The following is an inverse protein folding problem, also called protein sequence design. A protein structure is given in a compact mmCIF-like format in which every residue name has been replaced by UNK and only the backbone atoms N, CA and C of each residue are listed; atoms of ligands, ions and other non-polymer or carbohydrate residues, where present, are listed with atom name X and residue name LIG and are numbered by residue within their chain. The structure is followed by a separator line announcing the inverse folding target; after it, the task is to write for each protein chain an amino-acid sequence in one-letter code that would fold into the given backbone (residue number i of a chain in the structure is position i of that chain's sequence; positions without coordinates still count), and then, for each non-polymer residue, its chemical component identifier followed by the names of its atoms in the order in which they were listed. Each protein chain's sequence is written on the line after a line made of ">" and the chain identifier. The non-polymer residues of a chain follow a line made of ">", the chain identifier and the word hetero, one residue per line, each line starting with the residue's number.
data_IF_034722581691
#
_entry.id   IF_034722581691
#
_cell.length_a   1.000
_cell.length_b   1.000
_cell.length_c   1.000
_cell.angle_alpha   90.00
_cell.angle_beta   90.00
_cell.angle_gamma   90.00
#
_symmetry.space_group_name_H-M   'P 1'
#
loop_
_entity.id
_entity.type
_entity.pdbx_description
1 polymer ?
#
# COMPACT_ATOMS: atom_id res chain seq x y z
N UNK A 1 -2.04 8.66 4.82
CA UNK A 1 -2.89 8.26 4.40
C UNK A 1 -4.14 8.93 4.24
N UNK A 2 -4.93 9.28 3.61
CA UNK A 2 -6.18 9.93 3.15
C UNK A 2 -6.89 8.93 2.61
N UNK A 3 -7.33 8.14 2.81
CA UNK A 3 -8.64 7.83 1.12
C UNK A 3 -10.28 8.47 2.04
N UNK A 4 -10.13 9.46 2.76
CA UNK A 4 -11.55 10.40 2.31
C UNK A 4 -12.09 9.50 4.00
N UNK A 5 -12.25 8.39 4.58
CA UNK A 5 -12.60 7.95 5.61
C UNK A 5 -12.13 8.96 6.72
N UNK A 6 -13.16 9.18 7.87
CA UNK A 6 -12.94 9.44 9.04
C UNK A 6 -12.55 8.63 9.95
N UNK A 7 -13.39 7.30 10.09
CA UNK A 7 -13.08 6.45 10.46
C UNK A 7 -12.49 4.96 9.90
N UNK A 8 -12.03 4.31 10.57
CA UNK A 8 -11.35 2.59 10.07
C UNK A 8 -12.32 1.54 10.00
N UNK A 9 -12.06 1.05 8.80
CA UNK A 9 -12.80 -0.16 8.16
C UNK A 9 -12.41 -1.53 9.34
N UNK A 10 -12.98 -2.39 10.01
CA UNK A 10 -12.46 -3.23 10.27
C UNK A 10 -13.30 -4.49 9.88
N UNK A 11 -12.71 -5.07 8.26
CA UNK A 11 -13.42 -6.00 7.55
C UNK A 11 -12.52 -6.82 7.29
N UNK A 12 -13.04 -8.37 7.67
CA UNK A 12 -12.31 -9.70 7.44
C UNK A 12 -13.46 -10.22 6.33
N UNK A 13 -14.50 -10.05 5.99
CA UNK A 13 -15.43 -10.72 5.60
C UNK A 13 -15.01 -10.96 3.98
N UNK A 14 -15.23 -12.32 3.36
CA UNK A 14 -14.95 -12.02 1.83
C UNK A 14 -15.43 -11.00 0.93
N UNK A 15 -16.44 -10.12 1.62
CA UNK A 15 -17.38 -8.85 0.79
C UNK A 15 -16.12 -7.52 1.65
N UNK A 16 -15.24 -7.61 1.74
CA UNK A 16 -14.28 -6.85 2.61
C UNK A 16 -14.28 -5.35 1.62
N UNK A 17 -14.22 -5.75 -0.12
CA UNK A 17 -13.82 -4.83 -0.80
C UNK A 17 -14.94 -4.06 -0.97
N UNK A 18 -16.53 -4.55 -1.01
CA UNK A 18 -17.39 -4.01 -1.17
C UNK A 18 -17.38 -3.09 0.40
N UNK A 19 -17.35 -3.77 1.39
CA UNK A 19 -17.77 -2.75 2.52
C UNK A 19 -16.67 -1.36 2.46
N UNK A 20 -15.66 -1.68 1.75
CA UNK A 20 -14.31 -0.49 2.18
C UNK A 20 -15.15 0.67 1.07
N UNK A 21 -15.58 0.20 -0.28
CA UNK A 21 -16.41 0.76 -1.18
C UNK A 21 -17.97 1.62 -0.60
N UNK A 22 -18.40 1.39 -0.04
CA UNK A 22 -19.76 1.71 0.43
C UNK A 22 -19.24 2.23 1.69
N UNK A 23 -18.02 2.51 2.43
CA UNK A 23 -17.87 3.22 3.31
C UNK A 23 -17.78 5.10 3.06
N UNK A 24 -18.59 5.40 4.16
CA UNK A 24 -18.93 6.96 3.91
C UNK A 24 -17.43 7.75 3.23
N UNK A 25 -17.29 8.56 2.36
CA UNK A 25 -16.10 9.58 2.62
C UNK A 25 -16.54 11.52 2.47
N UNK A 26 -16.19 11.09 3.75
CA UNK A 26 -16.56 12.58 4.36
C UNK A 26 -15.28 13.59 4.06
N UNK A 27 -14.39 13.22 3.36
CA UNK A 27 -13.54 14.29 3.33
C UNK A 27 -12.64 14.18 1.90
N UNK A 28 -12.52 14.53 1.02
CA UNK A 28 -12.01 14.23 -0.45
C UNK A 28 -10.59 13.41 -0.26
N UNK A 29 -9.99 12.84 -0.89
CA UNK A 29 -9.27 11.97 -0.58
C UNK A 29 -8.08 12.65 -1.17
N UNK A 30 -6.85 12.84 -0.07
CA UNK A 30 -5.79 13.37 0.10
C UNK A 30 -5.99 14.63 0.53
N UNK A 31 -7.46 15.31 1.18
CA UNK A 31 -7.22 16.27 1.74
C UNK A 31 -7.20 16.13 3.46
N UNK A 32 -7.04 14.80 3.64
CA UNK A 32 -7.78 14.62 5.23
C UNK A 32 -6.86 13.16 5.49
N UNK A 33 -6.02 13.47 6.75
CA UNK A 33 -5.09 12.41 6.77
C UNK A 33 -5.61 11.44 8.36
N UNK A 34 -5.45 10.26 7.96
CA UNK A 34 -6.32 8.99 8.56
C UNK A 34 -5.55 7.72 8.78
N UNK A 35 -4.60 7.50 9.60
CA UNK A 35 -4.23 5.91 9.02
C UNK A 35 -5.55 5.27 9.00
N UNK A 36 -5.02 4.04 7.71
CA UNK A 36 -6.28 3.33 7.21
C UNK A 36 -5.54 2.02 6.82
N UNK A 37 -6.20 0.84 7.23
CA UNK A 37 -5.42 -0.32 7.64
C UNK A 37 -5.91 -1.10 5.76
N UNK A 38 -7.36 -0.86 5.85
CA UNK A 38 -8.40 -1.19 4.66
C UNK A 38 -7.70 -0.87 3.56
N UNK A 39 -7.27 0.55 3.43
CA UNK A 39 -7.02 1.36 2.05
C UNK A 39 -5.34 0.80 1.75
N UNK A 40 -4.61 0.50 2.72
CA UNK A 40 -3.48 -0.79 2.29
C UNK A 40 -3.82 -1.82 1.78
N UNK A 41 -5.14 -2.46 2.16
CA UNK A 41 -5.99 -3.98 1.76
C UNK A 41 -5.92 -3.84 -0.05
N UNK A 42 -6.54 -2.18 0.32
CA UNK A 42 -6.97 -2.15 -1.37
C UNK A 42 -5.84 -2.18 -2.60
N UNK A 43 -4.89 -1.64 -2.38
CA UNK A 43 -3.58 -1.71 -2.83
C UNK A 43 -3.22 -3.28 -3.42
N UNK A 44 -2.94 -3.90 -1.73
CA UNK A 44 -2.83 -5.59 -2.30
C UNK A 44 -4.24 -6.65 -3.11
N UNK A 45 -5.57 -5.60 -3.06
CA UNK A 45 -6.12 -6.44 -3.62
C UNK A 45 -6.32 -6.11 -5.66
N UNK A 46 -6.10 -4.29 -5.74
CA UNK A 46 -5.61 -4.26 -7.56
C UNK A 46 -4.56 -5.06 -7.31
N UNK A 47 -3.37 -5.06 -7.26
CA UNK A 47 -2.17 -5.79 -7.56
C UNK A 47 -2.91 -7.12 -7.77
N UNK A 48 -3.45 -8.07 -6.88
CA UNK A 48 -4.12 -8.92 -7.38
C UNK A 48 -5.10 -9.54 -8.42
N UNK A 49 -6.10 -8.33 -8.47
CA UNK A 49 -6.93 -8.56 -9.70
C UNK A 49 -5.77 -7.99 -11.18
N UNK A 50 -5.15 -7.29 -10.93
CA UNK A 50 -4.48 -6.56 -12.07
C UNK A 50 -3.41 -7.88 -12.36
N UNK A 51 -2.60 -9.05 -11.39
CA UNK A 51 -1.66 -9.27 -11.91
C UNK A 51 -2.31 -11.11 -11.87
N UNK A 52 -3.25 -11.23 -11.31
CA UNK A 52 -3.37 -12.73 -10.77
C UNK A 52 -2.72 -13.48 -9.56
N UNK A 53 -2.09 -12.26 -9.04
CA UNK A 53 -0.79 -12.70 -7.95
C UNK A 53 -1.50 -11.87 -6.87
N UNK A 54 -0.92 -12.55 -5.65
CA UNK A 54 -0.37 -12.12 -3.86
C UNK A 54 0.46 -11.14 -4.03
N UNK A 55 0.73 -9.98 -3.28
CA UNK A 55 1.54 -9.15 -3.19
C UNK A 55 2.79 -10.10 -3.08
N UNK A 56 3.27 -10.65 -1.75
CA UNK A 56 4.36 -11.75 -1.70
C UNK A 56 4.64 -12.58 -3.30
N UNK A 57 3.71 -12.97 -3.76
CA UNK A 57 4.13 -13.86 -4.82
C UNK A 57 4.75 -12.80 -5.97
N UNK A 58 4.03 -12.04 -6.48
CA UNK A 58 4.61 -11.10 -7.21
C UNK A 58 5.91 -10.74 -7.09
N UNK A 59 5.77 -10.33 -5.76
CA UNK A 59 7.52 -9.40 -5.18
C UNK A 59 8.53 -11.01 -5.48
N UNK A 60 8.28 -12.30 -5.44
CA UNK A 60 9.02 -13.37 -5.10
C UNK A 60 10.35 -13.23 -6.05
N UNK A 61 10.19 -13.33 -7.19
CA UNK A 61 11.33 -13.12 -8.20
C UNK A 61 11.86 -11.81 -8.66
N UNK A 62 10.94 -11.14 -8.14
CA UNK A 62 11.22 -9.51 -8.58
C UNK A 62 12.18 -9.23 -7.31
N UNK A 63 12.06 -8.81 -6.20
CA UNK A 63 12.70 -8.70 -5.02
C UNK A 63 13.35 -9.80 -4.03
N UNK A 64 12.18 -10.52 -3.66
CA UNK A 64 12.44 -11.41 -2.38
C UNK A 64 13.77 -12.61 -2.83
N UNK A 65 13.69 -13.22 -3.95
CA UNK A 65 14.49 -14.34 -4.35
C UNK A 65 15.61 -13.43 -4.24
N UNK A 66 15.91 -12.13 -5.26
CA UNK A 66 17.26 -11.53 -5.26
C UNK A 66 17.87 -11.44 -4.32
N UNK A 67 17.06 -10.46 -3.23
CA UNK A 67 17.33 -10.03 -1.51
C UNK A 67 17.85 -12.06 -0.97
N UNK A 68 17.40 -12.73 -1.23
CA UNK A 68 17.63 -14.16 -0.26
C UNK A 68 16.49 -14.26 0.78
N UNK A 69 15.22 -13.37 0.31
CA UNK A 69 14.32 -13.56 2.00
C UNK A 69 13.33 -15.08 0.91
N UNK A 70 13.50 -15.60 2.47
CA UNK A 70 12.46 -16.79 2.08
C UNK A 70 11.51 -17.29 3.06
N UNK A 71 11.85 -16.39 4.08
CA UNK A 71 10.39 -16.60 5.32
C UNK A 71 9.60 -15.46 5.18
N UNK A 72 9.13 -14.65 4.64
CA UNK A 72 8.29 -13.74 4.40
C UNK A 72 6.93 -14.77 3.88
N UNK A 73 5.90 -13.99 5.02
CA UNK A 73 4.35 -14.79 4.60
C UNK A 73 3.37 -13.31 4.86
N UNK A 74 2.46 -13.10 4.33
CA UNK A 74 1.22 -12.57 4.83
C UNK A 74 0.13 -13.34 5.17
N UNK A 75 -0.61 -13.13 6.28
CA UNK A 75 -1.97 -12.89 6.25
C UNK A 75 -2.78 -12.70 5.42
N UNK A 76 -4.13 -13.63 4.86
CA UNK A 76 -4.98 -13.93 4.40
C UNK A 76 -6.28 -12.52 4.88
N UNK A 77 -6.92 -12.00 4.19
CA UNK A 77 -8.41 -11.64 4.39
C UNK A 77 -9.49 -12.50 3.74
N UNK A 78 -10.55 -12.21 4.26
CA UNK A 78 -11.63 -13.44 4.02
C UNK A 78 -11.82 -13.78 2.55
N UNK A 79 -11.30 -12.89 1.35
CA UNK A 79 -11.59 -13.13 0.35
C UNK A 79 -10.00 -13.75 -0.71
N UNK A 80 -9.32 -14.04 0.45
CA UNK A 80 -7.61 -14.87 0.17
C UNK A 80 -6.78 -13.44 -0.39
N UNK A 81 -7.10 -12.09 -0.18
CA UNK A 81 -6.45 -11.65 -0.44
C UNK A 81 -5.77 -11.02 0.84
N UNK A 82 -4.13 -10.51 0.29
CA UNK A 82 -3.18 -9.76 1.39
C UNK A 82 -4.08 -9.42 2.09
N UNK A 83 -3.27 -9.66 4.17
CA UNK A 83 -3.92 -8.33 4.62
C UNK A 83 -2.31 -7.13 4.58
N UNK A 84 -2.27 -6.74 3.33
CA UNK A 84 -0.78 -5.26 3.46
C UNK A 84 -1.33 -4.63 4.33
N UNK A 85 -2.21 -4.08 4.85
CA UNK A 85 -2.04 -3.67 5.78
C UNK A 85 -1.11 -3.86 7.55
N UNK A 86 -0.57 -4.71 7.61
CA UNK A 86 -0.58 -5.58 9.06
C UNK A 86 0.07 -7.15 8.67
N UNK A 87 -0.49 -7.60 7.46
CA UNK A 87 -0.53 -9.58 8.03
C UNK A 87 0.95 -9.91 7.50
N UNK A 88 2.12 -9.08 7.04
CA UNK A 88 3.14 -9.40 7.30
C UNK A 88 4.57 -9.77 8.13
N UNK A 89 4.80 -11.20 7.75
CA UNK A 89 5.78 -11.65 9.35
C UNK A 89 6.91 -12.03 8.13
N UNK A 90 8.47 -12.09 8.89
CA UNK A 90 9.56 -12.65 8.28
C UNK A 90 10.16 -12.84 9.80
N UNK A 91 11.63 -13.57 9.62
CA UNK A 91 12.49 -13.80 10.72
C UNK A 91 13.27 -12.27 10.44
N UNK A 92 14.47 -11.72 11.23
CA UNK A 92 14.98 -10.85 11.79
C UNK A 92 16.06 -10.83 10.57
N UNK A 93 16.81 -11.83 10.30
CA UNK A 93 17.93 -12.02 9.30
C UNK A 93 17.38 -11.40 7.89
N UNK A 94 15.96 -11.83 7.64
CA UNK A 94 15.55 -10.97 6.05
C UNK A 94 14.77 -9.85 5.95
N UNK A 95 14.31 -9.68 7.13
CA UNK A 95 14.20 -7.98 7.90
C UNK A 95 15.62 -7.13 7.80
N UNK A 96 16.25 -7.95 8.35
CA UNK A 96 17.62 -6.82 7.92
C UNK A 96 18.39 -7.18 6.81
N UNK A 97 18.20 -7.82 6.02
CA UNK A 97 18.69 -8.26 4.46
C UNK A 97 18.08 -6.75 3.58
N UNK A 98 15.93 -6.81 3.85
CA UNK A 98 15.75 -5.75 3.36
C UNK A 98 15.73 -4.66 3.71
N UNK A 99 16.10 -4.10 4.95
CA UNK A 99 16.38 -2.79 5.46
C UNK A 99 18.21 -2.43 5.12
N UNK A 100 19.09 -3.58 5.26
CA UNK A 100 20.06 -2.82 3.98
C UNK A 100 19.96 -2.36 2.74
N UNK A 101 19.11 -3.58 2.09
CA UNK A 101 18.37 -3.00 0.59
C UNK A 101 18.27 -1.26 0.68
N UNK A 102 17.34 -1.03 1.04
CA UNK A 102 17.00 0.25 1.40
C UNK A 102 17.68 1.45 1.86
N UNK A 103 18.75 1.05 3.17
CA UNK A 103 19.86 1.85 3.24
C UNK A 103 20.76 1.98 2.29
N UNK A 104 20.78 0.74 1.25
CA UNK A 104 21.72 1.22 -0.27
C UNK A 104 20.62 1.81 -1.23
N UNK A 105 19.38 2.09 -1.18
CA UNK A 105 18.63 3.27 -1.66
C UNK A 105 18.83 1.81 -3.16
N UNK A 106 17.67 0.95 -2.46
CA UNK A 106 17.60 -0.08 -3.78
C UNK A 106 18.29 -0.82 -4.19
N UNK A 107 20.10 -0.82 -4.04
CA UNK A 107 21.15 -1.80 -4.48
C UNK A 107 21.13 -2.74 -3.72
N UNK A 108 21.50 -4.28 -4.73
CA UNK A 108 21.96 -5.10 -3.61
C UNK A 108 22.90 -5.96 -4.76
N UNK A 109 23.86 -6.28 -3.84
CA UNK A 109 25.35 -6.99 -4.50
C UNK A 109 25.48 -5.92 -5.71
N UNK A 110 25.81 -4.67 -5.91
CA UNK A 110 26.30 -4.00 -7.13
C UNK A 110 25.09 -4.34 -8.25
N UNK A 111 23.78 -4.77 -8.00
CA UNK A 111 22.62 -4.69 -8.81
C UNK A 111 21.38 -3.49 -8.30
N UNK A 112 21.03 -3.14 -9.33
CA UNK A 112 20.16 -1.79 -8.90
C UNK A 112 18.31 -2.22 -9.17
N UNK A 113 17.85 -2.94 -8.31
CA UNK A 113 16.57 -3.58 -8.30
C UNK A 113 15.41 -2.64 -7.92
N UNK A 114 15.73 -1.50 -6.95
CA UNK A 114 14.73 -0.19 -7.41
C UNK A 114 14.99 0.93 -8.02
N UNK A 115 14.45 1.17 -9.00
CA UNK A 115 15.09 2.95 -9.03
C UNK A 115 15.42 3.64 -7.69
N UNK A 116 16.51 4.34 -8.09
CA UNK A 116 16.30 5.69 -6.97
C UNK A 116 15.71 6.40 -7.15
N UNK A 117 15.10 6.70 -7.97
CA UNK A 117 13.95 7.71 -7.67
C UNK A 117 13.23 7.40 -6.77
N UNK A 118 12.48 6.27 -6.77
CA UNK A 118 11.60 5.70 -5.65
C UNK A 118 11.95 5.90 -4.17
N UNK A 119 13.39 6.67 -3.88
CA UNK A 119 13.65 6.86 -2.66
C UNK A 119 13.52 8.31 -2.37
N UNK A 120 13.24 9.06 -3.55
CA UNK A 120 13.05 10.52 -3.53
C UNK A 120 11.76 10.66 -3.27
N UNK A 121 10.87 9.72 -4.11
CA UNK A 121 9.68 10.36 -3.68
C UNK A 121 8.68 9.09 -2.81
N UNK A 122 9.49 8.40 -1.85
CA UNK A 122 8.41 7.71 -0.93
C UNK A 122 9.18 8.56 0.15
N UNK A 123 10.57 9.38 0.55
CA UNK A 123 11.17 10.06 1.71
C UNK A 123 10.09 10.93 1.65
N UNK A 124 9.49 11.36 0.47
CA UNK A 124 8.89 13.00 0.53
C UNK A 124 7.86 12.99 1.76
N UNK A 125 7.82 13.99 2.60
CA UNK A 125 6.87 14.74 3.25
C UNK A 125 6.01 14.87 2.76
N UNK A 126 4.66 13.83 2.86
CA UNK A 126 3.46 14.24 1.61
C UNK A 126 2.41 14.68 3.07
N UNK A 127 2.71 14.64 4.21
CA UNK A 127 1.96 15.66 5.12
C UNK A 127 2.09 16.11 5.95
N UNK A 128 1.90 17.71 5.67
CA UNK A 128 2.14 18.60 6.91
C UNK A 128 1.38 19.45 8.16
N UNK A 129 1.64 19.33 8.87
CA UNK A 129 1.09 19.59 10.30
C UNK A 129 0.60 21.03 10.32
N UNK A 130 0.34 21.89 10.22
CA UNK A 130 0.44 23.35 10.77
C UNK A 130 -0.49 23.43 12.04
N UNK A 131 -0.58 24.36 12.52
CA UNK A 131 -1.23 24.83 13.98
C UNK A 131 -2.63 25.01 13.12
N UNK A 132 -3.60 24.55 13.45
CA UNK A 132 -4.95 24.21 13.20
C UNK A 132 -5.41 24.03 11.85
N UNK A 133 -4.36 23.65 10.78
CA UNK A 133 -4.95 23.12 9.31
C UNK A 133 -3.36 22.48 8.57
N UNK A 134 -4.51 21.11 8.40
CA UNK A 134 -3.43 19.76 7.66
C UNK A 134 -3.37 20.71 6.44
N UNK A 135 -2.30 20.59 5.80
CA UNK A 135 -2.20 21.34 4.59
C UNK A 135 -0.98 19.98 3.79
N UNK A 136 -2.01 19.52 2.64
CA UNK A 136 -1.86 18.77 1.57
C UNK A 136 -0.93 19.07 0.81
N UNK A 137 0.43 19.18 0.23
CA UNK A 137 0.93 19.83 -0.69
C UNK A 137 0.50 18.71 -2.03
N UNK A 138 -0.23 19.09 -2.33
CA UNK A 138 -0.86 18.52 -3.83
C UNK A 138 0.18 18.85 -5.15
N UNK A 139 1.14 18.34 -5.55
CA UNK A 139 1.36 18.10 -7.09
C UNK A 139 1.20 16.54 -7.07
N UNK A 140 0.21 16.12 -7.69
CA UNK A 140 -0.27 14.42 -7.55
C UNK A 140 -0.57 13.80 -6.82
N UNK A 141 -1.07 13.95 -5.83
CA UNK A 141 -1.63 13.37 -4.12
C UNK A 141 -2.11 11.49 -5.34
N UNK A 142 -1.48 10.88 -5.17
CA UNK A 142 -1.72 9.58 -4.98
C UNK A 142 -1.79 8.79 -3.67
N UNK A 143 -2.66 8.23 -3.01
CA UNK A 143 -2.23 7.50 -1.89
C UNK A 143 -1.02 6.36 -1.45
N UNK A 144 -0.48 7.05 -0.41
CA UNK A 144 1.10 6.46 -0.29
C UNK A 144 0.98 5.37 0.19
N UNK A 145 1.34 4.12 -0.52
CA UNK A 145 2.61 3.11 0.45
C UNK A 145 3.92 3.05 -0.64
N UNK A 146 4.56 3.80 -0.18
CA UNK A 146 5.79 4.49 -1.03
C UNK A 146 5.58 5.02 -2.41
N UNK A 147 4.19 6.15 -2.57
CA UNK A 147 4.20 6.36 -4.00
C UNK A 147 3.97 6.20 -5.10
N UNK A 148 2.93 5.12 -4.65
CA UNK A 148 1.89 4.85 -5.60
C UNK A 148 0.73 4.45 -5.07
N UNK A 149 -0.40 5.36 -5.45
CA UNK A 149 -1.92 5.54 -4.93
C UNK A 149 -3.04 4.96 -5.91
N UNK A 150 -4.20 4.50 -5.32
CA UNK A 150 -5.13 4.62 -5.88
C UNK A 150 -6.24 4.93 -5.30
N UNK A 151 -6.99 6.05 -5.95
CA UNK A 151 -8.18 6.81 -5.25
C UNK A 151 -9.29 5.99 -5.42
N UNK A 152 -10.33 6.01 -4.70
CA UNK A 152 -11.76 5.42 -4.57
C UNK A 152 -12.16 5.13 -6.37
N UNK A 153 -12.11 6.35 -6.92
CA UNK A 153 -12.17 6.48 -8.51
C UNK A 153 -11.29 5.30 -9.18
N UNK A 154 -10.10 5.43 -9.17
CA UNK A 154 -9.04 4.18 -9.15
C UNK A 154 -9.63 2.78 -8.83
N UNK A 155 -10.28 2.95 -7.66
CA UNK A 155 -10.58 1.08 -7.06
C UNK A 155 -11.60 1.30 -7.85
N UNK A 156 -13.47 1.73 -8.13
CA UNK A 156 -14.24 1.81 -8.86
C UNK A 156 -13.86 1.46 -10.30
N UNK A 157 -12.91 2.13 -10.87
CA UNK A 157 -12.75 1.44 -12.09
C UNK A 157 -11.69 0.25 -12.25
N UNK A 158 -10.77 -0.27 -11.01
CA UNK A 158 -10.14 -1.01 -10.99
C UNK A 158 -10.93 -2.46 -11.11
N UNK A 159 -12.52 -2.48 -10.08
CA UNK A 159 -13.04 -2.87 -9.86
C UNK A 159 -14.15 -3.08 -10.51
N UNK A 160 -14.66 -2.54 -11.37
CA UNK A 160 -15.87 -2.22 -12.68
C UNK A 160 -17.02 -2.23 -11.72
N UNK A 161 -17.03 -1.29 -10.65
CA UNK A 161 -18.77 -0.95 -10.05
C UNK A 161 -19.11 0.32 -10.71
N UNK A 162 -20.04 0.04 -11.41
CA UNK A 162 -20.54 1.18 -11.84
C UNK A 162 -21.23 2.15 -10.43
N UNK A 163 -21.12 3.31 -10.98
CA UNK A 163 -21.80 4.47 -9.87
C UNK A 163 -23.16 4.30 -9.75
N UNK A 164 -23.94 4.39 -8.66
CA UNK A 164 -25.27 4.58 -8.37
C UNK A 164 -25.50 5.59 -8.56
#
# INVERSE_FOLDING_TARGET
>A
MGCGHETEIMDNSENWISTFLHHPVLHEPGTFYKYNTAGTNMLAAVLRKKTGQNVTEFLKSRLLEPLGITSLTCALLGDGTELGGGGMKMVTEDMAKFTYFLSRQGEWEGKQLLRKDWFERGGRMIVRFQEEKLLLEAEDTLISVGGLGISPRQALTAFEVKES
#
